data_IF_170826374026
#
_entry.id   IF_170826374026
#
_cell.length_a   1.000
_cell.length_b   1.000
_cell.length_c   1.000
_cell.angle_alpha   90.00
_cell.angle_beta   90.00
_cell.angle_gamma   90.00
#
_symmetry.space_group_name_H-M   'P 1'
#
loop_
_entity.id
_entity.type
_entity.pdbx_description
1 polymer ?
#
# COMPACT_ATOMS: atom_id res chain seq x y z
N UNK A 1 14.17 -9.87 -9.56
CA UNK A 1 14.77 -8.48 -10.82
C UNK A 1 13.14 -7.42 -10.65
N UNK A 2 13.71 -6.49 -10.58
CA UNK A 2 13.24 -5.04 -10.57
C UNK A 2 11.78 -4.83 -11.65
N UNK A 3 11.10 -4.19 -11.67
CA UNK A 3 10.00 -3.45 -12.31
C UNK A 3 10.61 -2.66 -13.42
N UNK A 4 10.71 -2.62 -14.79
CA UNK A 4 10.87 -1.30 -15.58
C UNK A 4 9.61 -0.45 -15.40
N UNK A 5 10.02 0.62 -15.24
CA UNK A 5 9.21 1.92 -14.81
C UNK A 5 8.46 1.75 -16.13
N UNK A 6 8.86 2.02 -17.56
CA UNK A 6 8.28 1.94 -18.42
C UNK A 6 7.60 0.86 -18.62
N UNK A 7 6.82 -0.16 -18.25
CA UNK A 7 6.04 -0.81 -18.37
C UNK A 7 5.29 -1.51 -17.27
N UNK A 8 5.15 -0.23 -16.46
CA UNK A 8 3.95 -0.04 -15.22
C UNK A 8 2.85 0.78 -16.27
N UNK A 9 1.81 0.12 -16.17
CA UNK A 9 0.28 0.58 -16.69
C UNK A 9 -0.71 0.96 -16.18
N UNK A 10 -0.69 0.22 -14.83
CA UNK A 10 -1.32 0.26 -13.76
C UNK A 10 -1.09 1.77 -13.28
N UNK A 11 -2.43 2.00 -12.35
CA UNK A 11 -2.39 3.51 -11.63
C UNK A 11 -1.74 3.12 -10.32
N UNK A 12 -1.82 2.22 -9.83
CA UNK A 12 -0.85 1.16 -7.96
C UNK A 12 -0.29 0.69 -8.33
N UNK A 13 0.60 -0.35 -7.98
CA UNK A 13 1.64 -0.95 -8.64
C UNK A 13 2.54 -1.33 -7.00
N UNK A 14 2.17 -2.70 -6.43
CA UNK A 14 3.71 -3.34 -5.56
C UNK A 14 4.66 -3.81 -6.41
N UNK A 15 5.60 -3.33 -6.00
CA UNK A 15 6.80 -4.16 -6.60
C UNK A 15 7.49 -4.86 -5.50
N UNK A 16 7.84 -6.45 -5.57
CA UNK A 16 9.01 -7.02 -4.62
C UNK A 16 9.59 -7.12 -5.03
N UNK A 17 11.06 -6.28 -4.91
CA UNK A 17 12.38 -6.42 -5.30
C UNK A 17 13.15 -7.48 -4.67
N UNK A 18 13.15 -8.58 -4.79
CA UNK A 18 13.89 -9.63 -4.51
C UNK A 18 14.42 -11.18 -5.52
N UNK A 19 15.69 -11.41 -5.45
CA UNK A 19 15.38 -12.44 -6.39
C UNK A 19 14.66 -13.52 -6.24
N UNK A 20 14.36 -14.01 -5.05
CA UNK A 20 13.28 -14.98 -4.38
C UNK A 20 12.72 -14.89 -3.42
N UNK A 21 11.28 -15.52 -3.54
CA UNK A 21 10.20 -14.87 -2.60
C UNK A 21 9.94 -16.16 -1.83
N UNK A 22 9.96 -16.55 -0.84
CA UNK A 22 9.23 -17.33 -0.12
C UNK A 22 7.79 -17.18 -0.53
N UNK A 23 6.69 -18.24 -0.53
CA UNK A 23 5.25 -18.27 -1.07
C UNK A 23 4.26 -17.15 0.05
N UNK A 24 4.56 -17.66 1.02
CA UNK A 24 4.13 -17.12 2.43
C UNK A 24 4.35 -15.65 2.43
N UNK A 25 5.25 -15.22 2.08
CA UNK A 25 5.50 -13.80 2.46
C UNK A 25 5.16 -13.11 1.04
N UNK A 26 5.10 -13.97 -0.20
CA UNK A 26 4.76 -13.47 -1.24
C UNK A 26 2.65 -13.32 -1.38
N UNK A 27 2.33 -13.98 -0.37
CA UNK A 27 1.15 -14.53 -0.50
C UNK A 27 0.72 -12.84 0.63
N UNK A 28 1.39 -13.01 2.01
CA UNK A 28 0.89 -11.60 2.45
C UNK A 28 1.37 -10.03 1.91
N UNK A 29 2.61 -10.04 1.11
CA UNK A 29 2.21 -8.71 0.93
C UNK A 29 1.59 -8.72 -0.31
N UNK A 30 0.73 -9.71 -1.03
CA UNK A 30 -0.05 -9.33 -1.81
C UNK A 30 -1.24 -8.91 -1.22
N UNK A 31 -1.69 -9.85 -0.34
CA UNK A 31 -2.61 -9.77 0.62
C UNK A 31 -2.65 -8.30 1.37
N UNK A 32 -1.60 -7.61 2.33
CA UNK A 32 -1.58 -6.70 2.55
C UNK A 32 -1.84 -5.38 1.53
N UNK A 33 -1.00 -5.39 0.41
CA UNK A 33 -1.20 -4.34 -0.69
C UNK A 33 -2.92 -4.35 -1.16
N UNK A 34 -3.38 -5.51 -1.19
CA UNK A 34 -4.90 -5.38 -2.04
C UNK A 34 -5.95 -4.96 -0.55
N UNK A 35 -5.89 -5.12 0.40
CA UNK A 35 -6.13 -4.08 1.91
C UNK A 35 -6.06 -2.88 2.19
N UNK A 36 -4.75 -2.80 1.64
CA UNK A 36 -4.78 -1.09 1.79
C UNK A 36 -5.16 -0.61 0.92
N UNK A 37 -5.28 -0.71 -0.56
CA UNK A 37 -5.90 -0.24 -1.72
C UNK A 37 -7.75 -0.15 -1.13
N UNK A 38 -8.07 -1.54 -0.80
CA UNK A 38 -9.44 -1.05 -0.74
C UNK A 38 -10.20 -0.11 0.97
N UNK A 39 -9.32 -0.34 1.63
CA UNK A 39 -9.37 0.28 2.83
C UNK A 39 -9.12 1.73 2.46
N UNK A 40 -8.43 2.26 1.66
CA UNK A 40 -7.86 3.75 1.27
C UNK A 40 -9.19 3.78 0.58
N UNK A 41 -9.53 3.39 -0.59
CA UNK A 41 -10.69 3.81 -1.23
C UNK A 41 -11.66 3.19 -0.72
N UNK A 42 -12.42 2.74 0.13
CA UNK A 42 -13.58 2.49 1.46
C UNK A 42 -13.31 4.04 1.93
N UNK A 43 -12.69 4.36 2.47
CA UNK A 43 -12.58 5.64 3.22
C UNK A 43 -12.29 7.08 2.38
N UNK A 44 -12.24 7.19 1.03
CA UNK A 44 -12.13 7.91 0.17
C UNK A 44 -13.58 8.13 -0.16
N UNK A 45 -14.35 7.07 -0.86
CA UNK A 45 -15.27 6.79 -1.20
C UNK A 45 -16.27 5.85 -0.90
N UNK A 46 -16.84 5.78 0.20
CA UNK A 46 -17.65 5.47 0.99
C UNK A 46 -18.82 4.35 0.45
N UNK A 47 -19.53 5.13 -0.53
CA UNK A 47 -20.76 4.39 -1.73
C UNK A 47 -19.96 3.28 -2.97
N UNK A 48 -18.74 3.90 -3.36
CA UNK A 48 -18.24 2.73 -4.31
C UNK A 48 -17.98 1.52 -3.75
N UNK A 49 -18.04 0.52 -4.35
CA UNK A 49 -17.34 -0.92 -3.98
C UNK A 49 -16.11 -1.15 -4.10
N UNK A 50 -15.27 -1.29 -2.78
CA UNK A 50 -13.95 -1.38 -2.88
C UNK A 50 -13.33 -2.64 -3.41
N UNK A 51 -14.34 -3.79 -3.89
CA UNK A 51 -13.90 -4.97 -4.47
C UNK A 51 -13.88 -4.24 -6.06
N UNK A 52 -14.52 -3.56 -6.58
CA UNK A 52 -14.17 -3.32 -7.89
C UNK A 52 -12.97 -2.86 -8.72
N UNK A 53 -11.94 -2.87 -8.02
CA UNK A 53 -10.47 -3.10 -8.84
C UNK A 53 -9.99 -4.57 -8.72
N UNK A 54 -9.36 -4.50 -10.08
CA UNK A 54 -9.29 -5.70 -10.85
C UNK A 54 -7.02 -6.10 -10.46
N UNK A 55 -6.85 -7.22 -10.47
CA UNK A 55 -5.54 -7.50 -10.31
C UNK A 55 -4.99 -7.49 -11.33
N UNK A 56 -3.53 -6.83 -12.04
CA UNK A 56 -2.59 -7.49 -13.05
C UNK A 56 -1.08 -7.47 -12.65
N UNK A 57 -1.38 -9.15 -12.88
CA UNK A 57 0.59 -9.35 -12.49
C UNK A 57 1.55 -8.73 -13.71
N UNK A 58 2.31 -8.65 -13.35
CA UNK A 58 3.68 -8.44 -14.52
C UNK A 58 4.25 -9.45 -15.17
N UNK A 59 4.49 -9.30 -16.20
CA UNK A 59 4.58 -10.76 -16.55
C UNK A 59 6.66 -10.60 -16.21
N UNK A 60 7.42 -11.60 -15.73
CA UNK A 60 8.84 -11.69 -15.18
C UNK A 60 8.83 -10.81 -14.42
N UNK A 61 8.03 -10.50 -13.49
CA UNK A 61 8.49 -9.71 -12.10
C UNK A 61 7.71 -10.15 -10.94
N UNK A 62 8.05 -10.12 -9.62
CA UNK A 62 6.84 -9.73 -8.81
C UNK A 62 6.20 -8.67 -8.52
N UNK A 63 5.74 -8.10 -9.30
CA UNK A 63 4.62 -6.72 -9.57
C UNK A 63 3.61 -7.21 -9.67
N UNK A 64 2.98 -6.36 -8.93
CA UNK A 64 1.59 -6.03 -8.60
C UNK A 64 0.85 -5.05 -8.94
N UNK A 65 -0.10 -4.88 -9.94
CA UNK A 65 -0.33 -3.90 -10.08
C UNK A 65 -2.17 -3.84 -9.80
N UNK A 66 -2.61 -2.60 -9.72
CA UNK A 66 -3.96 -2.58 -9.61
C UNK A 66 -4.97 -1.86 -10.34
N UNK A 67 -5.84 -2.39 -11.62
CA UNK A 67 -7.16 -1.28 -11.76
C UNK A 67 -8.37 -1.29 -11.82
N UNK A 68 -9.00 -0.06 -12.36
CA UNK A 68 -10.30 0.09 -11.96
C UNK A 68 -10.99 -1.19 -12.86
N UNK A 69 -12.26 -1.49 -12.38
CA UNK A 69 -12.89 -2.00 -13.17
C UNK A 69 -13.73 -1.21 -14.07
N UNK A 70 -13.96 -1.62 -15.43
CA UNK A 70 -14.65 -0.41 -16.46
C UNK A 70 -16.22 0.03 -15.95
N UNK A 71 -16.41 1.18 -15.44
CA UNK A 71 -17.73 2.14 -15.26
C UNK A 71 -17.47 2.21 -13.61
N UNK A 72 -16.47 1.34 -13.05
CA UNK A 72 -16.48 1.17 -11.33
C UNK A 72 -16.52 2.61 -10.79
N UNK A 73 -14.94 2.99 -11.51
CA UNK A 73 -14.24 4.51 -11.15
C UNK A 73 -14.21 5.43 -12.28
N UNK A 74 -13.94 6.83 -11.79
CA UNK A 74 -13.26 7.75 -12.89
C UNK A 74 -11.97 8.02 -12.97
N UNK A 75 -11.46 8.37 -13.71
CA UNK A 75 -10.16 8.88 -13.63
C UNK A 75 -9.68 9.60 -12.86
N UNK A 76 -10.43 10.57 -11.92
CA UNK A 76 -10.19 11.70 -11.37
C UNK A 76 -10.71 10.98 -9.68
N UNK A 77 -11.33 9.84 -10.05
CA UNK A 77 -11.66 9.15 -8.78
C UNK A 77 -10.42 7.92 -8.30
N UNK A 78 -9.16 7.43 -8.75
CA UNK A 78 -8.51 6.46 -8.80
C UNK A 78 -7.65 7.50 -8.64
N UNK A 79 -7.30 8.69 -9.21
CA UNK A 79 -6.30 9.62 -9.07
C UNK A 79 -6.32 9.90 -7.84
N UNK A 80 -7.38 10.59 -7.13
CA UNK A 80 -7.57 10.68 -5.44
C UNK A 80 -7.17 9.55 -4.82
N UNK A 81 -7.70 8.33 -5.15
CA UNK A 81 -7.32 7.18 -4.34
C UNK A 81 -5.44 6.93 -4.13
N UNK A 82 -5.12 6.67 -5.27
CA UNK A 82 -3.44 7.12 -5.32
C UNK A 82 -3.00 8.05 -4.68
N UNK A 83 -3.11 8.90 -4.69
CA UNK A 83 -2.72 10.43 -4.04
C UNK A 83 -2.98 10.54 -2.46
N UNK A 84 -4.05 9.78 -1.76
CA UNK A 84 -4.30 9.25 -0.89
C UNK A 84 -3.29 8.19 -0.07
N UNK A 85 -3.24 7.18 -0.92
CA UNK A 85 -2.12 6.23 -0.98
C UNK A 85 -0.97 6.79 -0.60
N UNK A 86 -0.29 7.31 -1.59
CA UNK A 86 1.02 8.03 -1.54
C UNK A 86 1.15 9.20 -0.40
N UNK A 87 0.03 10.03 -0.15
CA UNK A 87 0.40 10.94 0.74
C UNK A 87 0.26 10.47 2.36
N UNK A 88 -0.86 9.64 2.46
CA UNK A 88 -0.68 8.62 3.67
C UNK A 88 0.28 7.76 3.88
N UNK A 89 1.21 7.17 2.74
CA UNK A 89 2.63 6.65 3.07
C UNK A 89 3.79 7.24 3.88
N UNK A 90 3.77 8.84 2.96
CA UNK A 90 4.62 9.64 3.26
C UNK A 90 4.26 10.41 4.79
N UNK A 91 2.78 10.66 5.02
CA UNK A 91 2.40 10.65 6.38
C UNK A 91 3.12 10.03 7.47
N UNK A 92 2.86 8.71 6.99
CA UNK A 92 3.30 7.44 8.24
C UNK A 92 4.76 7.46 8.39
N UNK A 93 5.19 7.88 7.56
CA UNK A 93 6.97 7.70 7.44
C UNK A 93 7.13 9.20 8.46
N UNK A 94 6.37 10.09 8.31
CA UNK A 94 6.77 11.47 9.35
C UNK A 94 6.43 10.76 10.99
N UNK A 95 5.21 9.92 11.03
CA UNK A 95 5.02 9.24 12.36
C UNK A 95 3.11 10.23 12.35
N UNK A 96 2.71 10.80 11.54
CA UNK A 96 1.18 11.44 11.19
C UNK A 96 0.81 10.32 10.47
N UNK A 97 -0.89 10.93 10.67
CA UNK A 97 -1.82 9.84 10.18
C UNK A 97 -3.04 10.42 8.79
N UNK A 98 -2.80 10.21 7.76
CA UNK A 98 -3.85 10.96 6.52
C UNK A 98 -5.07 10.39 6.86
N UNK A 99 -6.14 11.61 6.91
CA UNK A 99 -7.39 11.63 7.08
C UNK A 99 -8.25 9.36 6.91
N UNK A 100 -7.50 9.79 5.29
CA UNK A 100 -8.33 8.50 4.70
C UNK A 100 -7.41 7.16 5.27
N UNK A 101 -6.59 7.06 5.64
CA UNK A 101 -5.74 5.94 6.46
C UNK A 101 -6.82 5.51 7.87
N UNK A 102 -7.54 4.53 7.38
CA UNK A 102 -8.41 3.64 8.64
C UNK A 102 -7.51 3.03 9.65
N UNK A 103 -7.34 2.44 10.40
CA UNK A 103 -6.56 1.76 11.66
C UNK A 103 -6.27 0.65 10.69
N UNK A 104 -7.27 -0.25 9.82
CA UNK A 104 -7.06 -1.01 8.81
C UNK A 104 -5.92 -0.03 7.92
N UNK A 105 -5.86 0.51 7.37
CA UNK A 105 -5.15 1.18 6.28
C UNK A 105 -3.79 1.59 7.40
N UNK A 106 -3.42 1.88 8.07
CA UNK A 106 -2.38 1.71 8.93
C UNK A 106 -1.66 0.74 9.06
N UNK A 107 -2.79 -0.50 9.57
CA UNK A 107 -2.18 -1.90 10.37
C UNK A 107 -1.56 -2.44 8.48
N UNK A 108 -1.96 -2.20 7.42
CA UNK A 108 -1.97 -2.80 6.19
C UNK A 108 -0.07 -2.57 5.88
N UNK A 109 -0.05 -1.23 6.17
CA UNK A 109 0.94 -0.20 5.36
C UNK A 109 2.04 -0.63 6.40
N UNK A 110 1.91 -0.74 7.97
CA UNK A 110 2.75 -1.13 8.71
C UNK A 110 2.90 -2.58 8.50
N UNK A 111 2.40 -4.06 8.09
CA UNK A 111 2.89 -4.90 7.74
C UNK A 111 3.64 -5.43 6.54
N UNK A 112 3.21 -3.95 5.14
CA UNK A 112 4.15 -3.94 4.24
C UNK A 112 5.37 -3.53 4.34
N UNK A 113 5.38 -2.47 5.78
CA UNK A 113 6.81 -1.71 5.91
C UNK A 113 7.76 -3.20 6.88
N UNK A 114 7.33 -3.97 7.31
CA UNK A 114 7.88 -4.87 8.00
C UNK A 114 8.21 -6.36 6.84
N UNK A 115 7.99 -6.16 5.99
CA UNK A 115 7.87 -7.60 5.08
C UNK A 115 9.80 -7.33 4.81
N UNK A 116 10.13 -8.53 5.01
CA UNK A 116 11.28 -8.94 4.55
C UNK A 116 12.65 -8.17 5.40
N UNK A 117 12.14 -7.48 6.95
CA UNK A 117 13.01 -6.77 7.73
C UNK A 117 13.55 -8.05 8.43
N UNK A 118 13.69 -9.21 8.71
CA UNK A 118 14.48 -9.89 9.22
C UNK A 118 15.69 -10.80 8.38
N UNK A 119 15.47 -10.29 6.80
CA UNK A 119 15.96 -11.39 5.73
C UNK A 119 17.83 -10.63 5.55
N UNK A 120 18.31 -11.48 5.64
CA UNK A 120 20.02 -11.27 5.00
C UNK A 120 20.19 -10.78 3.62
N UNK A 121 18.66 -11.25 2.98
CA UNK A 121 19.20 -11.01 1.42
C UNK A 121 18.61 -9.54 1.47
N UNK A 122 19.37 -8.53 0.42
CA UNK A 122 18.56 -7.26 0.02
C UNK A 122 17.52 -6.94 -0.41
N UNK A 123 16.08 -6.49 0.06
CA UNK A 123 14.92 -6.64 -0.68
C UNK A 123 14.18 -5.27 -0.62
N UNK A 124 13.59 -4.82 -1.69
CA UNK A 124 12.70 -3.61 -1.30
C UNK A 124 11.09 -3.73 -2.07
N UNK A 125 10.65 -3.25 -0.86
CA UNK A 125 9.02 -3.59 -0.81
C UNK A 125 8.52 -1.67 -1.58
N UNK A 126 7.97 -1.75 -2.65
CA UNK A 126 7.95 -0.29 -3.08
C UNK A 126 6.39 -0.40 -3.98
N UNK A 127 5.83 0.89 -3.33
CA UNK A 127 4.26 1.22 -4.13
C UNK A 127 4.41 2.11 -5.51
N UNK A 128 4.82 1.67 -6.50
CA UNK A 128 4.42 2.89 -7.88
C UNK A 128 3.45 3.95 -7.55
N UNK A 129 3.24 4.58 -8.37
CA UNK A 129 2.39 5.48 -8.81
C UNK A 129 1.86 5.17 -10.43
N UNK A 130 1.69 6.81 -10.88
CA UNK A 130 1.57 7.00 -12.43
C UNK A 130 3.15 7.11 -12.80
N UNK A 131 3.73 6.90 -14.03
CA UNK A 131 5.07 7.00 -15.02
C UNK A 131 5.62 7.62 -14.52
N UNK A 132 5.48 8.96 -14.17
CA UNK A 132 6.41 10.68 -13.76
C UNK A 132 6.53 10.25 -12.57
N UNK A 133 6.12 9.66 -11.64
CA UNK A 133 6.54 9.76 -10.05
C UNK A 133 7.36 8.23 -9.78
N UNK A 134 7.89 8.94 -8.67
CA UNK A 134 9.65 7.76 -8.23
C UNK A 134 8.39 6.78 -7.79
N UNK A 135 8.25 5.58 -6.96
CA UNK A 135 8.11 4.92 -6.41
C UNK A 135 7.94 5.39 -5.07
N UNK A 136 7.70 4.93 -4.08
CA UNK A 136 7.63 5.05 -2.29
C UNK A 136 8.35 3.75 -1.47
N UNK A 137 9.39 3.56 -1.57
CA UNK A 137 10.22 2.61 -0.81
C UNK A 137 9.00 2.54 0.55
N UNK A 138 8.30 1.15 1.06
CA UNK A 138 7.94 0.53 2.00
C UNK A 138 8.86 0.40 3.26
N UNK A 139 9.33 1.30 3.70
CA UNK A 139 10.81 1.24 4.73
C UNK A 139 10.11 0.52 6.47
N UNK A 140 11.39 0.33 7.11
CA UNK A 140 11.18 -0.08 8.01
C UNK A 140 10.53 1.81 9.35
N UNK A 141 10.95 2.32 8.91
CA UNK A 141 10.34 3.68 9.48
C UNK A 141 9.14 4.10 9.18
N UNK A 142 8.10 3.88 8.22
CA UNK A 142 6.79 3.76 8.03
C UNK A 142 6.02 2.72 8.82
N UNK A 143 6.62 1.44 8.78
CA UNK A 143 6.48 0.42 10.38
C UNK A 143 6.47 0.53 11.99
N UNK A 144 7.71 1.40 12.07
CA UNK A 144 8.21 1.92 13.40
C UNK A 144 6.56 2.53 13.77
N UNK A 145 7.11 3.63 13.09
CA UNK A 145 5.70 5.08 12.83
C UNK A 145 4.46 4.35 13.00
N UNK A 146 4.15 3.63 12.07
CA UNK A 146 2.72 3.26 12.30
C UNK A 146 2.41 2.42 13.40
N UNK A 147 3.14 1.34 14.49
CA UNK A 147 3.55 0.84 15.18
C UNK A 147 2.88 1.87 16.74
N UNK A 148 3.61 3.46 16.42
CA UNK A 148 2.90 4.39 17.65
C UNK A 148 1.90 5.18 17.59
N UNK A 149 1.39 4.90 16.11
CA UNK A 149 0.19 5.72 16.34
C UNK A 149 -0.88 5.08 17.03
N UNK A 150 -1.00 3.54 17.33
CA UNK A 150 -1.39 2.75 17.53
C UNK A 150 -1.36 2.82 19.14
N UNK A 151 0.10 3.09 19.84
CA UNK A 151 0.50 3.43 21.15
C UNK A 151 -0.47 4.46 21.51
N UNK A 152 -0.62 5.83 21.02
CA UNK A 152 -1.04 7.06 21.46
C UNK A 152 -2.65 7.04 21.07
N UNK A 153 -3.42 6.56 21.42
CA UNK A 153 -5.00 6.05 21.44
C UNK A 153 -4.68 5.17 23.23
N UNK A 154 -4.26 6.11 24.23
CA UNK A 154 -5.35 5.65 25.65
C UNK A 154 -6.50 5.49 25.49
N UNK A 155 -6.74 4.95 25.82
CA UNK A 155 -8.45 4.63 26.19
C UNK A 155 -8.65 6.12 27.00
N UNK A 156 -9.36 6.73 26.42
CA UNK A 156 -10.35 8.02 27.19
C UNK A 156 -11.63 7.61 27.44
N UNK A 157 -11.62 6.55 27.93
CA UNK A 157 -13.04 5.88 28.18
C UNK A 157 -13.19 4.72 29.60
N UNK A 158 -12.37 5.30 30.41
CA UNK A 158 -12.85 4.86 31.65
C UNK A 158 -12.61 5.50 33.03
N UNK A 159 -13.52 6.47 33.67
CA UNK A 159 -13.05 6.57 34.79
C UNK A 159 -14.08 8.61 34.50
N UNK A 160 -15.54 8.45 34.85
CA UNK A 160 -16.50 8.23 35.65
C UNK A 160 -17.99 8.21 35.45
#
# INVERSE_FOLDING_TARGET
>A
MALNAKDIVTEITLELDREEIPINDFKKAVDEFLGLVKEVTKASFPAKDPSAWLVKVYPGSAGIGVLRKPGAFTNEEVSIVHNNMNNGLVLLEKGERHKFFTDKAVEHSRRLGSLFMDSKVPSKVRIWGKRESPPLDMTRTISAKATFLFIKVPHADVLE
#
